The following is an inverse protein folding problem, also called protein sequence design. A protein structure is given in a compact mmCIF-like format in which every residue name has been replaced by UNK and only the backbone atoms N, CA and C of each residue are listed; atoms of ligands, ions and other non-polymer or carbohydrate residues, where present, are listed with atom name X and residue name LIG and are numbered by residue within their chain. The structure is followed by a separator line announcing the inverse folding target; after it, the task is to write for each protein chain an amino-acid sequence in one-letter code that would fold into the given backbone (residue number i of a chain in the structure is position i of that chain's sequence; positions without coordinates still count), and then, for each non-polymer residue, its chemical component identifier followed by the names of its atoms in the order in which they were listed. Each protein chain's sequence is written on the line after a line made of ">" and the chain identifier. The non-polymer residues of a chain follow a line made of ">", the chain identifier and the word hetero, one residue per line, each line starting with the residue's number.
data_IF_718159455521
#
_entry.id   IF_718159455521
#
_cell.length_a   1.000
_cell.length_b   1.000
_cell.length_c   1.000
_cell.angle_alpha   90.00
_cell.angle_beta   90.00
_cell.angle_gamma   90.00
#
_symmetry.space_group_name_H-M   'P 1'
#
loop_
_entity.id
_entity.type
_entity.pdbx_description
1 polymer ?
#
# COMPACT_ATOMS: atom_id res chain seq x y z
N UNK A 1 43.64 29.38 -10.72
CA UNK A 1 43.18 29.19 -9.88
C UNK A 1 42.07 28.30 -9.69
N UNK A 2 41.90 26.94 -10.66
CA UNK A 2 41.29 25.85 -10.50
C UNK A 2 40.51 24.80 -10.03
N UNK A 3 41.46 24.80 -8.35
CA UNK A 3 41.27 23.14 -7.86
C UNK A 3 39.91 23.79 -6.91
N UNK A 4 40.18 24.49 -6.58
CA UNK A 4 38.78 24.95 -5.16
C UNK A 4 37.35 24.55 -5.79
N UNK A 5 37.01 24.97 -6.94
CA UNK A 5 35.61 24.58 -7.64
C UNK A 5 35.74 22.79 -7.85
N UNK A 6 36.66 22.03 -8.24
CA UNK A 6 36.45 20.87 -8.35
C UNK A 6 36.27 20.32 -7.43
N UNK A 7 37.01 20.77 -6.23
CA UNK A 7 36.40 19.60 -4.90
C UNK A 7 35.14 20.05 -4.07
N UNK A 8 34.86 21.33 -4.49
CA UNK A 8 33.20 21.29 -4.34
C UNK A 8 32.06 20.41 -5.07
N UNK A 9 32.49 20.35 -6.15
CA UNK A 9 31.81 19.90 -7.03
C UNK A 9 31.63 18.20 -7.30
N UNK A 10 33.20 17.98 -6.80
CA UNK A 10 33.00 16.53 -6.24
C UNK A 10 32.11 15.94 -4.97
N UNK A 11 32.46 17.10 -4.22
CA UNK A 11 31.49 16.88 -2.92
C UNK A 11 30.09 17.02 -2.88
N UNK A 12 29.67 17.59 -3.71
CA UNK A 12 28.27 17.96 -3.76
C UNK A 12 28.01 16.70 -4.82
N UNK A 13 28.66 15.77 -5.72
CA UNK A 13 28.41 14.81 -6.51
C UNK A 13 28.31 13.31 -5.59
N UNK A 14 28.88 13.40 -4.22
CA UNK A 14 28.88 12.51 -3.10
C UNK A 14 27.40 12.46 -2.35
N UNK A 15 27.54 13.93 -2.03
CA UNK A 15 26.34 14.24 -1.72
C UNK A 15 24.82 13.38 -2.15
N UNK A 16 25.02 13.99 -3.67
CA UNK A 16 23.94 13.80 -4.53
C UNK A 16 23.74 12.11 -4.10
N UNK A 17 24.88 11.56 -4.94
CA UNK A 17 24.62 10.24 -4.97
C UNK A 17 24.19 9.50 -3.53
N UNK A 18 24.98 9.62 -2.56
CA UNK A 18 24.34 9.70 -1.08
C UNK A 18 22.90 10.17 -0.77
N UNK A 19 22.06 11.38 -1.42
CA UNK A 19 20.66 11.37 -1.44
C UNK A 19 19.82 10.36 -2.29
N UNK A 20 20.43 9.84 -3.56
CA UNK A 20 19.99 9.29 -4.28
C UNK A 20 19.69 7.26 -3.73
N UNK A 21 20.52 7.45 -3.45
CA UNK A 21 20.85 5.90 -2.58
C UNK A 21 19.75 5.82 -1.24
N UNK A 22 19.61 6.84 -0.66
CA UNK A 22 18.79 7.27 0.71
C UNK A 22 17.45 6.97 0.04
N UNK A 23 17.06 7.92 -0.77
CA UNK A 23 15.77 7.56 -1.68
C UNK A 23 15.00 6.28 -2.25
N UNK A 24 16.45 5.63 -2.65
CA UNK A 24 15.97 3.90 -3.36
C UNK A 24 15.73 3.55 -1.85
N UNK A 25 16.49 3.33 -1.30
CA UNK A 25 16.12 3.03 0.14
C UNK A 25 14.69 2.72 1.04
N UNK A 26 14.31 3.87 0.90
CA UNK A 26 13.60 4.24 1.62
C UNK A 26 12.00 3.67 0.68
N UNK A 27 12.14 4.29 -0.69
CA UNK A 27 11.09 3.51 -1.77
C UNK A 27 11.28 1.88 -1.79
N UNK A 28 11.95 1.18 -1.50
CA UNK A 28 12.26 -0.30 -1.53
C UNK A 28 11.66 -0.52 -0.14
N UNK A 29 11.82 -0.60 0.88
CA UNK A 29 10.86 -0.26 2.10
C UNK A 29 9.41 -0.13 2.04
N UNK A 30 9.05 1.26 1.48
CA UNK A 30 7.91 1.22 1.21
C UNK A 30 6.68 0.16 0.12
N UNK A 31 7.48 -0.11 -0.54
CA UNK A 31 7.07 -0.62 -1.62
C UNK A 31 7.01 -2.26 -1.01
N UNK A 32 8.02 -2.96 -0.46
CA UNK A 32 7.48 -4.06 0.77
C UNK A 32 6.29 -3.96 1.73
N UNK A 33 6.09 -3.07 2.18
CA UNK A 33 5.22 -2.72 3.48
C UNK A 33 3.67 -2.55 2.38
N UNK A 34 3.91 -2.08 1.36
CA UNK A 34 2.81 -1.79 0.66
C UNK A 34 1.94 -2.99 0.37
N UNK A 35 3.00 -3.70 -0.17
CA UNK A 35 2.97 -5.43 -0.89
C UNK A 35 2.15 -6.37 0.18
N UNK A 36 2.23 -6.05 1.14
CA UNK A 36 2.35 -6.80 2.82
C UNK A 36 0.73 -6.36 2.73
N UNK A 37 0.60 -5.07 2.82
CA UNK A 37 -0.45 -4.45 3.67
C UNK A 37 -2.01 -5.16 2.62
N UNK A 38 -1.87 -4.99 1.61
CA UNK A 38 -2.91 -4.85 0.47
C UNK A 38 -3.13 -6.23 -0.09
N UNK A 39 -4.63 -7.01 0.35
CA UNK A 39 -4.86 -8.07 0.37
C UNK A 39 -5.50 -8.47 -0.93
N UNK A 40 -5.64 -9.28 -1.45
CA UNK A 40 -6.21 -9.86 -3.13
C UNK A 40 -7.90 -10.65 -2.06
N UNK A 41 -9.08 -10.64 -2.95
CA UNK A 41 -10.26 -11.17 -2.20
C UNK A 41 -10.08 -12.40 -1.72
N UNK A 42 -9.03 -13.20 -2.11
CA UNK A 42 -9.08 -14.63 -1.63
C UNK A 42 -8.30 -14.63 0.00
N UNK A 43 -7.06 -14.06 -0.06
CA UNK A 43 -6.34 -13.66 1.19
C UNK A 43 -8.05 -12.80 2.75
N UNK A 44 -8.25 -11.76 1.72
CA UNK A 44 -9.18 -10.78 2.53
C UNK A 44 -10.46 -11.86 3.39
N UNK A 45 -11.25 -12.63 2.59
CA UNK A 45 -12.08 -13.80 2.76
C UNK A 45 -11.47 -14.46 3.83
N UNK A 46 -10.23 -15.31 3.61
CA UNK A 46 -9.85 -15.93 4.71
C UNK A 46 -9.23 -15.14 6.04
N UNK A 47 -8.42 -14.32 6.19
CA UNK A 47 -8.42 -13.14 7.29
C UNK A 47 -9.67 -13.16 8.19
N UNK A 48 -10.69 -13.18 7.62
CA UNK A 48 -12.39 -12.29 8.24
C UNK A 48 -13.15 -13.64 8.28
N UNK A 49 -12.45 -14.63 7.59
CA UNK A 49 -13.39 -16.07 8.14
C UNK A 49 -14.94 -15.96 7.46
N UNK A 50 -15.00 -15.64 6.10
CA UNK A 50 -15.83 -15.29 5.62
C UNK A 50 -15.99 -15.41 4.19
N UNK A 51 -16.78 -15.89 3.19
CA UNK A 51 -17.00 -16.26 1.87
C UNK A 51 -17.22 -14.63 1.26
N UNK A 52 -16.73 -14.65 -0.37
CA UNK A 52 -16.34 -14.29 -1.20
C UNK A 52 -17.95 -13.41 -1.40
N UNK A 53 -18.98 -14.15 -1.25
CA UNK A 53 -20.33 -13.70 -1.38
C UNK A 53 -21.11 -12.82 -0.61
N UNK A 54 -20.03 -12.72 0.89
CA UNK A 54 -20.32 -12.47 2.28
C UNK A 54 -19.56 -10.84 1.82
N UNK A 55 -18.15 -11.27 1.87
CA UNK A 55 -17.67 -10.32 1.31
C UNK A 55 -18.26 -8.75 0.64
N UNK A 56 -18.45 -9.36 -0.68
CA UNK A 56 -19.37 -8.61 -1.64
C UNK A 56 -20.64 -7.66 -1.34
N UNK A 57 -21.22 -8.73 -0.11
CA UNK A 57 -22.48 -8.28 0.83
C UNK A 57 -21.60 -7.03 1.72
N UNK A 58 -20.74 -7.17 2.13
CA UNK A 58 -20.62 -6.36 2.93
C UNK A 58 -19.96 -4.80 2.29
N UNK A 59 -19.52 -5.07 0.88
CA UNK A 59 -18.87 -3.67 -0.03
C UNK A 59 -20.14 -2.91 -0.30
N UNK A 60 -21.51 -3.80 -0.56
CA UNK A 60 -22.46 -3.47 -1.33
C UNK A 60 -23.72 -3.08 -0.25
N UNK A 61 -23.62 -3.47 1.27
CA UNK A 61 -24.22 -2.90 2.50
C UNK A 61 -23.03 -1.20 2.93
N UNK A 62 -22.00 -0.93 2.56
CA UNK A 62 -21.22 0.36 2.56
C UNK A 62 -20.82 -0.68 3.99
N UNK A 63 -20.70 -1.74 4.64
CA UNK A 63 -19.48 -1.85 5.48
C UNK A 63 -17.98 -1.46 5.19
N UNK A 64 -17.95 -2.11 3.90
CA UNK A 64 -16.21 -2.11 3.53
C UNK A 64 -16.59 -1.37 2.59
N UNK A 65 -15.77 -0.25 3.04
CA UNK A 65 -15.56 1.52 2.09
C UNK A 65 -14.32 1.59 2.23
N UNK A 66 -14.39 2.76 1.39
CA UNK A 66 -13.16 4.03 1.02
C UNK A 66 -11.93 3.54 1.33
N UNK A 67 -11.01 4.12 1.98
CA UNK A 67 -9.76 3.75 1.46
C UNK A 67 -9.33 1.81 2.28
N UNK A 68 -10.64 1.50 2.75
CA UNK A 68 -9.99 -0.07 2.92
C UNK A 68 -10.03 -1.17 2.16
N UNK A 69 -10.64 -0.46 0.58
CA UNK A 69 -10.77 -1.12 -0.65
C UNK A 69 -10.32 -0.46 -2.12
N UNK A 70 -9.81 -0.74 -3.22
CA UNK A 70 -9.19 -0.22 -4.12
C UNK A 70 -9.64 -1.25 -5.42
N UNK A 71 -10.27 -0.53 -6.64
CA UNK A 71 -10.75 -1.25 -7.67
C UNK A 71 -8.74 -0.97 -8.46
N UNK A 72 -8.60 -2.65 -8.50
CA UNK A 72 -7.45 -2.50 -9.18
C UNK A 72 -7.79 -3.31 -10.82
N UNK A 73 -8.97 -3.40 -11.13
CA UNK A 73 -9.30 -3.73 -12.01
C UNK A 73 -10.10 -2.86 -13.48
N UNK A 74 -10.53 -3.13 -14.33
CA UNK A 74 -11.44 -2.05 -15.43
C UNK A 74 -12.48 -1.78 -14.98
N UNK A 75 -13.09 -0.51 -15.16
CA UNK A 75 -14.47 -0.43 -14.90
C UNK A 75 -15.72 -1.67 -15.02
N UNK A 76 -14.97 -2.23 -16.63
CA UNK A 76 -15.72 -3.43 -16.80
C UNK A 76 -15.93 -4.77 -16.20
N UNK A 77 -14.68 -4.62 -15.25
CA UNK A 77 -14.44 -6.04 -14.68
C UNK A 77 -13.60 -5.54 -13.36
N UNK A 78 -13.97 -5.25 -12.54
CA UNK A 78 -14.06 -4.82 -11.15
C UNK A 78 -13.23 -6.28 -10.52
N UNK A 79 -11.97 -5.70 -9.88
CA UNK A 79 -11.29 -6.24 -8.82
C UNK A 79 -10.80 -5.64 -8.35
N UNK A 80 -11.04 -6.02 -6.89
CA UNK A 80 -10.53 -5.47 -5.62
C UNK A 80 -9.36 -5.61 -4.71
N UNK A 81 -8.69 -5.08 -4.47
CA UNK A 81 -7.48 -5.25 -2.95
C UNK A 81 -7.93 -4.74 -2.19
N UNK A 82 -7.61 -4.79 -1.21
CA UNK A 82 -8.17 -4.67 0.45
C UNK A 82 -7.18 -4.07 1.41
N UNK A 83 -6.77 -3.29 1.75
CA UNK A 83 -5.83 -2.88 3.07
C UNK A 83 -6.58 -3.58 4.44
N UNK A 84 -5.40 -4.67 4.74
CA UNK A 84 -5.33 -5.81 5.68
C UNK A 84 -5.87 -5.34 6.94
N UNK A 85 -5.32 -3.73 7.73
CA UNK A 85 -5.91 -3.88 8.53
C UNK A 85 -6.96 -2.61 8.67
N UNK A 86 -7.26 -1.64 7.81
CA UNK A 86 -8.92 -0.84 7.55
C UNK A 86 -9.87 -1.71 7.28
N UNK A 87 -9.42 -3.04 6.70
CA UNK A 87 -11.01 -4.04 6.65
C UNK A 87 -11.49 -4.48 7.49
N UNK A 88 -10.47 -4.73 8.54
CA UNK A 88 -10.38 -5.51 9.98
C UNK A 88 -10.88 -4.48 10.70
N UNK A 89 -10.70 -3.52 10.99
CA UNK A 89 -11.27 -2.26 11.65
C UNK A 89 -12.60 -2.25 11.15
N UNK A 90 -13.07 -1.94 9.99
CA UNK A 90 -14.42 -1.64 9.64
C UNK A 90 -15.12 -3.12 9.83
N UNK A 91 -14.45 -4.18 9.78
CA UNK A 91 -15.50 -5.54 9.93
C UNK A 91 -15.68 -5.86 11.45
N UNK A 92 -14.65 -5.42 12.13
CA UNK A 92 -14.57 -5.44 13.62
C UNK A 92 -15.67 -4.68 14.36
N UNK A 93 -15.82 -3.29 13.66
CA UNK A 93 -16.81 -2.03 14.46
C UNK A 93 -18.15 -2.55 13.96
N UNK A 94 -18.55 -3.30 12.70
CA UNK A 94 -19.85 -3.90 12.86
C UNK A 94 -20.19 -4.92 13.76
N UNK A 95 -19.46 -6.30 14.21
CA UNK A 95 -19.46 -6.68 15.19
C UNK A 95 -20.00 -6.15 16.68
N UNK A 96 -19.43 -4.97 16.91
CA UNK A 96 -19.86 -4.55 18.11
C UNK A 96 -18.45 -4.68 19.06
N UNK A 97 -17.30 -5.45 18.79
CA UNK A 97 -16.20 -5.91 19.26
C UNK A 97 -15.00 -4.39 19.27
#
# INVERSE_FOLDING_TARGET
>A
MTRHTSTMDQTLQLRIASLESKLDAVLAKLSVDESSQWLDTRATCSLLGITDRHLRNLIAEGTIHGEALRNVGTVKKHRYRFHRELVMNQYLKRKGI
#
